data_IF_144904805258
#
_entry.id   IF_144904805258
#
_cell.length_a   1.000
_cell.length_b   1.000
_cell.length_c   1.000
_cell.angle_alpha   90.00
_cell.angle_beta   90.00
_cell.angle_gamma   90.00
#
_symmetry.space_group_name_H-M   'P 1'
#
loop_
_entity.id
_entity.type
_entity.pdbx_description
1 polymer ?
#
# COMPACT_ATOMS: atom_id res chain seq x y z
N UNK A 1 -4.05 59.86 -15.69
CA UNK A 1 -3.20 60.10 -16.53
C UNK A 1 -1.93 58.87 -16.81
N UNK A 2 -2.41 58.57 -17.57
CA UNK A 2 -1.34 58.35 -19.08
C UNK A 2 0.09 57.82 -18.70
N UNK A 3 0.30 56.91 -19.08
CA UNK A 3 0.85 55.82 -20.59
C UNK A 3 2.04 57.51 -21.18
N UNK A 4 3.66 56.98 -21.96
CA UNK A 4 3.99 55.72 -22.18
C UNK A 4 5.09 56.38 -22.65
N UNK A 5 6.49 55.13 -22.77
CA UNK A 5 7.27 55.02 -23.90
C UNK A 5 8.49 53.69 -23.30
N UNK A 6 8.81 52.83 -24.30
CA UNK A 6 8.26 52.69 -25.56
C UNK A 6 8.73 50.86 -25.91
N UNK A 7 7.71 50.67 -26.76
CA UNK A 7 7.31 48.99 -27.12
C UNK A 7 8.43 48.58 -28.50
N UNK A 8 9.27 47.47 -27.89
CA UNK A 8 9.66 46.63 -29.19
C UNK A 8 9.02 45.42 -29.35
N UNK A 9 8.47 45.22 -30.26
CA UNK A 9 7.74 44.56 -31.41
C UNK A 9 8.49 43.55 -32.20
N UNK A 10 8.88 42.60 -31.49
CA UNK A 10 9.20 41.12 -32.34
C UNK A 10 8.11 39.87 -32.17
N UNK A 11 7.33 40.26 -33.03
CA UNK A 11 6.02 39.56 -33.12
C UNK A 11 7.10 38.92 -34.47
N UNK A 12 6.59 37.17 -34.45
CA UNK A 12 7.30 36.39 -35.26
C UNK A 12 9.07 35.73 -35.29
N UNK A 13 8.91 34.72 -34.31
CA UNK A 13 9.89 34.21 -35.02
C UNK A 13 9.19 32.43 -34.88
N UNK A 14 9.85 31.72 -35.75
CA UNK A 14 9.06 29.67 -35.75
C UNK A 14 10.09 29.19 -34.87
N UNK A 15 9.02 28.34 -33.65
CA UNK A 15 9.67 27.93 -32.65
C UNK A 15 10.63 26.71 -32.94
N UNK A 16 11.18 26.62 -34.52
CA UNK A 16 12.48 25.81 -34.13
C UNK A 16 13.71 26.80 -34.06
N UNK A 17 13.85 28.05 -34.33
CA UNK A 17 14.79 28.61 -34.26
C UNK A 17 15.44 29.05 -32.80
N UNK A 18 14.90 28.74 -31.83
CA UNK A 18 15.52 28.79 -30.39
C UNK A 18 16.12 27.23 -29.85
N UNK A 19 15.66 26.45 -30.59
CA UNK A 19 16.70 25.30 -30.56
C UNK A 19 17.73 24.87 -30.67
N UNK A 20 18.12 25.38 -32.05
CA UNK A 20 19.04 25.51 -32.89
C UNK A 20 20.50 25.98 -32.22
N UNK A 21 19.90 27.30 -31.33
CA UNK A 21 21.37 28.64 -30.72
C UNK A 21 22.10 27.74 -29.53
N UNK A 22 21.22 27.15 -28.76
CA UNK A 22 21.79 25.70 -28.21
C UNK A 22 22.60 25.09 -27.89
N UNK A 23 22.99 24.52 -28.86
CA UNK A 23 23.44 23.11 -29.00
C UNK A 23 25.75 23.80 -29.90
N UNK A 24 25.26 25.05 -30.11
CA UNK A 24 27.41 24.91 -30.72
C UNK A 24 28.00 24.74 -29.45
N UNK A 25 28.32 23.93 -28.96
CA UNK A 25 29.85 23.61 -28.15
C UNK A 25 30.73 23.64 -29.77
N UNK A 26 31.81 24.85 -29.35
CA UNK A 26 33.37 24.37 -30.50
C UNK A 26 33.92 22.92 -30.66
N UNK A 27 33.54 22.94 -31.62
CA UNK A 27 34.67 21.72 -31.93
C UNK A 27 36.02 21.72 -31.89
N UNK A 28 36.56 21.27 -31.30
CA UNK A 28 38.33 21.15 -31.12
C UNK A 28 38.63 19.77 -31.96
N UNK A 29 38.95 19.54 -32.54
CA UNK A 29 39.40 18.56 -33.84
C UNK A 29 40.77 18.25 -33.50
N UNK A 30 40.78 17.01 -32.86
CA UNK A 30 42.47 16.24 -33.57
C UNK A 30 43.50 15.89 -32.60
N UNK A 31 43.49 14.45 -31.68
CA UNK A 31 44.60 13.97 -32.35
C UNK A 31 44.40 12.25 -32.46
N UNK A 32 45.48 11.77 -33.13
CA UNK A 32 45.43 10.40 -33.25
C UNK A 32 45.09 9.10 -32.68
N UNK A 33 44.81 7.78 -33.23
CA UNK A 33 44.22 7.23 -32.25
C UNK A 33 45.33 5.85 -31.92
N UNK A 34 45.69 6.72 -30.34
CA UNK A 34 46.22 5.73 -29.59
C UNK A 34 44.94 4.28 -28.82
N UNK A 35 45.41 3.39 -29.42
CA UNK A 35 44.60 2.03 -28.74
C UNK A 35 44.97 2.20 -27.24
N UNK A 36 44.60 2.87 -26.42
CA UNK A 36 44.87 2.47 -25.17
C UNK A 36 43.86 1.36 -24.10
N UNK A 37 44.15 -0.06 -24.94
CA UNK A 37 43.93 0.11 -23.72
C UNK A 37 42.72 -0.24 -22.53
N UNK A 38 41.55 -0.34 -23.58
CA UNK A 38 40.32 -0.62 -23.20
C UNK A 38 40.09 -2.26 -22.55
N UNK A 39 41.34 -2.52 -21.22
CA UNK A 39 41.49 -3.85 -21.08
C UNK A 39 41.51 -3.98 -19.40
N UNK A 40 42.01 -3.08 -19.06
CA UNK A 40 41.93 -2.75 -17.41
C UNK A 40 40.45 -2.57 -16.82
N UNK A 41 39.38 -3.42 -16.90
CA UNK A 41 38.74 -4.13 -15.99
C UNK A 41 38.20 -5.54 -16.58
N UNK A 42 38.85 -6.15 -16.94
CA UNK A 42 38.29 -7.83 -16.60
C UNK A 42 37.70 -7.84 -15.68
N UNK A 43 36.36 -7.40 -15.37
CA UNK A 43 35.69 -7.89 -14.08
C UNK A 43 36.49 -9.07 -13.91
N UNK A 44 36.62 -9.35 -12.89
CA UNK A 44 37.54 -10.42 -12.12
C UNK A 44 35.71 -11.17 -11.34
N UNK A 45 34.65 -11.13 -11.47
CA UNK A 45 33.66 -11.25 -11.85
C UNK A 45 33.28 -12.49 -12.90
N UNK A 46 34.28 -13.16 -13.72
CA UNK A 46 33.85 -14.61 -13.78
C UNK A 46 33.22 -15.35 -12.41
N UNK A 47 31.89 -15.52 -12.49
CA UNK A 47 31.20 -15.74 -11.70
C UNK A 47 31.82 -17.15 -11.93
N UNK A 48 32.45 -17.93 -10.67
CA UNK A 48 32.53 -19.14 -10.56
C UNK A 48 31.14 -19.45 -10.44
N UNK A 49 30.70 -20.37 -11.60
CA UNK A 49 29.90 -21.63 -11.78
C UNK A 49 30.08 -22.67 -10.79
N UNK A 50 29.34 -22.01 -9.55
CA UNK A 50 29.47 -22.80 -8.06
C UNK A 50 29.03 -24.02 -8.38
N UNK A 51 29.76 -25.09 -8.30
CA UNK A 51 29.43 -26.41 -8.59
C UNK A 51 27.80 -26.63 -8.31
N UNK A 52 26.62 -26.77 -9.45
CA UNK A 52 25.68 -26.85 -9.00
C UNK A 52 25.61 -28.20 -7.57
N UNK A 53 26.02 -27.57 -6.29
CA UNK A 53 25.87 -28.37 -5.30
C UNK A 53 24.08 -28.61 -5.55
N UNK A 54 24.15 -30.10 -6.47
CA UNK A 54 23.30 -30.69 -5.84
C UNK A 54 22.76 -31.05 -3.94
N UNK A 55 22.29 -30.20 -3.35
CA UNK A 55 21.84 -30.46 -2.20
C UNK A 55 21.30 -31.42 -1.84
N UNK A 56 22.17 -32.93 -1.57
CA UNK A 56 21.65 -33.67 -1.41
C UNK A 56 20.98 -34.02 0.42
N UNK A 57 20.61 -32.80 0.47
CA UNK A 57 19.92 -32.84 1.55
C UNK A 57 17.93 -32.85 0.80
N UNK A 58 17.65 -33.65 1.39
CA UNK A 58 16.13 -33.72 0.91
C UNK A 58 15.36 -32.09 1.50
N UNK A 59 14.07 -31.54 1.10
CA UNK A 59 13.63 -30.72 2.32
C UNK A 59 13.67 -31.26 3.45
N UNK A 60 14.19 -30.67 4.45
CA UNK A 60 13.86 -31.33 5.65
C UNK A 60 12.59 -31.28 6.20
N UNK A 61 12.30 -32.86 5.99
CA UNK A 61 10.71 -33.33 6.42
C UNK A 61 10.47 -32.84 7.45
N UNK A 62 9.50 -32.54 8.12
CA UNK A 62 9.15 -31.60 9.06
C UNK A 62 9.64 -32.78 10.48
N UNK A 63 9.76 -32.40 11.61
CA UNK A 63 10.35 -33.34 12.85
C UNK A 63 8.87 -34.48 12.99
N UNK A 64 9.23 -35.75 13.35
CA UNK A 64 7.86 -36.79 13.48
C UNK A 64 7.38 -36.16 14.76
N UNK A 65 6.83 -35.07 15.23
CA UNK A 65 6.37 -34.47 16.17
C UNK A 65 5.23 -33.82 15.40
N UNK A 66 5.32 -33.12 14.44
CA UNK A 66 4.37 -32.43 13.52
C UNK A 66 3.55 -33.21 12.51
N UNK A 67 2.79 -33.94 13.19
CA UNK A 67 2.07 -35.27 11.52
C UNK A 67 0.77 -34.44 11.13
N UNK A 68 0.45 -33.26 11.33
CA UNK A 68 -0.66 -33.10 11.24
C UNK A 68 -0.40 -31.47 10.12
N UNK A 69 -0.49 -31.44 8.81
CA UNK A 69 -0.25 -30.33 8.15
C UNK A 69 -0.35 -29.32 8.41
N UNK A 70 0.87 -28.34 7.67
CA UNK A 70 0.92 -27.06 7.27
C UNK A 70 0.03 -26.76 6.42
N UNK A 71 -1.01 -26.32 7.32
CA UNK A 71 -2.66 -25.65 6.74
C UNK A 71 -2.11 -24.20 6.93
N UNK A 72 -1.40 -23.42 7.94
CA UNK A 72 -1.01 -21.88 7.59
C UNK A 72 -0.21 -22.01 7.01
N UNK A 73 0.68 -22.68 6.30
CA UNK A 73 1.60 -21.58 5.07
C UNK A 73 0.87 -21.62 4.01
N UNK A 74 -0.06 -22.02 2.92
CA UNK A 74 -0.73 -22.07 1.95
C UNK A 74 -1.56 -20.90 2.00
N UNK A 75 -2.11 -20.77 3.24
CA UNK A 75 -3.29 -19.44 3.64
C UNK A 75 -2.50 -18.53 3.95
N UNK A 76 -1.07 -18.29 4.46
CA UNK A 76 -0.38 -17.54 4.93
C UNK A 76 0.25 -16.65 4.13
N UNK A 77 0.90 -17.78 2.87
CA UNK A 77 1.80 -17.26 1.58
C UNK A 77 0.46 -16.41 0.50
N UNK A 78 -0.38 -16.98 0.31
CA UNK A 78 -1.70 -16.40 -0.62
C UNK A 78 -2.27 -15.10 0.00
N UNK A 79 -2.18 -14.92 1.34
CA UNK A 79 -2.96 -13.30 2.13
C UNK A 79 -1.82 -12.54 2.17
N UNK A 80 -0.65 -12.94 2.19
CA UNK A 80 0.64 -11.75 2.96
C UNK A 80 1.87 -11.67 2.10
N UNK A 81 1.92 -12.47 0.81
CA UNK A 81 2.90 -12.25 -0.13
C UNK A 81 3.26 -11.40 -1.56
N UNK A 82 1.44 -10.48 -1.02
CA UNK A 82 1.42 -9.47 -1.67
C UNK A 82 0.87 -8.49 -0.99
N UNK A 83 1.51 -7.24 -0.60
CA UNK A 83 1.46 -6.35 0.17
C UNK A 83 0.07 -5.77 -0.17
N UNK A 84 -0.65 -5.21 -1.56
CA UNK A 84 -2.15 -4.53 -1.51
C UNK A 84 -3.25 -5.67 -1.45
N UNK A 85 -2.90 -7.12 -1.20
CA UNK A 85 -4.22 -8.31 -0.99
C UNK A 85 -3.88 -8.12 0.90
N UNK A 86 -2.79 -7.60 1.64
CA UNK A 86 -2.61 -7.95 3.02
C UNK A 86 -3.10 -6.97 3.34
N UNK A 87 -2.92 -5.60 2.80
CA UNK A 87 -3.90 -3.99 3.69
C UNK A 87 -5.47 -4.35 2.73
N UNK A 88 -5.97 -4.73 1.57
CA UNK A 88 -7.29 -5.27 1.61
C UNK A 88 -8.19 -6.00 2.12
N UNK A 89 -7.37 -7.06 2.85
CA UNK A 89 -7.71 -8.37 3.62
C UNK A 89 -8.13 -7.66 4.81
N UNK A 90 -7.21 -6.50 5.68
CA UNK A 90 -6.89 -5.93 6.76
C UNK A 90 -8.47 -5.39 6.87
N UNK A 91 -8.54 -3.85 6.22
CA UNK A 91 -9.83 -3.33 5.81
C UNK A 91 -11.07 -3.98 5.48
N UNK A 92 -11.23 -4.80 4.36
CA UNK A 92 -12.29 -5.50 4.51
C UNK A 92 -12.74 -6.40 6.03
N UNK A 93 -11.75 -6.99 6.46
CA UNK A 93 -11.27 -7.33 7.72
C UNK A 93 -12.50 -6.61 9.21
N UNK A 94 -11.60 -5.50 9.26
CA UNK A 94 -12.17 -4.87 9.96
C UNK A 94 -13.20 -3.93 9.81
N UNK A 95 -13.95 -3.40 8.41
CA UNK A 95 -15.15 -3.35 8.21
C UNK A 95 -16.08 -4.38 8.39
N UNK A 96 -15.92 -5.56 7.91
CA UNK A 96 -16.97 -6.79 8.46
C UNK A 96 -16.70 -7.29 10.27
N UNK A 97 -15.86 -6.77 10.92
CA UNK A 97 -15.74 -7.30 12.11
C UNK A 97 -16.62 -6.10 12.59
N UNK A 98 -16.17 -4.74 12.41
CA UNK A 98 -17.36 -3.61 12.98
C UNK A 98 -18.73 -3.56 13.08
N UNK A 99 -18.94 -4.12 11.89
CA UNK A 99 -20.59 -4.95 11.74
C UNK A 99 -21.28 -6.22 12.80
N UNK A 100 -20.08 -6.48 12.46
CA UNK A 100 -20.37 -7.88 14.01
C UNK A 100 -20.48 -7.72 15.05
N UNK A 101 -19.10 -7.34 15.45
CA UNK A 101 -19.06 -6.79 16.71
C UNK A 101 -19.74 -5.73 17.19
N UNK A 102 -20.79 -4.47 16.63
CA UNK A 102 -21.34 -3.54 17.30
C UNK A 102 -22.88 -4.94 17.60
N UNK A 103 -23.19 -5.44 16.56
CA UNK A 103 -24.51 -6.05 16.64
C UNK A 103 -24.27 -7.09 17.84
N UNK A 104 -22.94 -8.09 18.06
CA UNK A 104 -22.78 -9.04 18.88
C UNK A 104 -22.69 -8.37 20.50
N UNK A 105 -22.21 -7.30 20.51
CA UNK A 105 -22.09 -6.92 21.56
C UNK A 105 -22.72 -6.05 22.49
N UNK A 106 -23.87 -5.53 21.32
CA UNK A 106 -25.18 -4.87 22.19
C UNK A 106 -25.86 -6.28 22.75
N UNK A 107 -26.24 -7.36 21.77
CA UNK A 107 -27.04 -8.26 22.14
C UNK A 107 -26.95 -9.17 23.53
N UNK A 108 -24.97 -9.29 23.96
CA UNK A 108 -24.23 -9.83 24.65
C UNK A 108 -24.79 -9.37 25.86
N UNK A 109 -24.75 -7.90 25.79
CA UNK A 109 -24.99 -6.26 26.98
C UNK A 109 -26.02 -6.70 27.29
N UNK A 110 -27.03 -7.04 26.47
CA UNK A 110 -28.55 -7.00 26.75
C UNK A 110 -28.92 -8.11 27.49
N UNK A 111 -28.54 -9.34 27.32
CA UNK A 111 -28.57 -10.29 27.82
C UNK A 111 -28.36 -10.53 29.09
N UNK A 112 -26.73 -9.85 29.36
CA UNK A 112 -26.21 -10.26 30.81
C UNK A 112 -26.98 -9.10 31.55
N UNK A 113 -27.64 -7.93 30.84
CA UNK A 113 -28.11 -7.01 31.99
C UNK A 113 -29.58 -6.95 31.84
N UNK A 114 -30.34 -8.25 31.43
CA UNK A 114 -31.77 -8.06 30.98
C UNK A 114 -32.90 -7.56 32.74
N UNK A 115 -33.64 -7.07 33.09
CA UNK A 115 -34.19 -6.70 33.37
C UNK A 115 -33.94 -5.21 34.38
N UNK A 116 -32.88 -4.77 34.09
CA UNK A 116 -32.35 -3.60 34.64
C UNK A 116 -32.01 -2.77 33.49
N UNK A 117 -32.10 -2.62 32.66
CA UNK A 117 -31.87 -1.70 31.73
C UNK A 117 -33.65 -0.83 31.10
N UNK A 118 -33.05 0.68 30.91
CA UNK A 118 -34.08 1.54 30.89
C UNK A 118 -35.07 0.97 29.93
N UNK A 119 -34.67 0.45 28.75
CA UNK A 119 -35.82 0.05 27.58
C UNK A 119 -36.87 -0.93 28.24
N UNK A 120 -36.34 -1.93 29.37
CA UNK A 120 -37.29 -2.62 29.69
C UNK A 120 -38.09 -2.29 30.71
N UNK A 121 -37.62 -1.25 31.18
CA UNK A 121 -38.29 -0.33 32.60
C UNK A 121 -39.39 0.74 31.96
N UNK A 122 -38.99 1.12 31.17
CA UNK A 122 -39.37 2.78 30.90
C UNK A 122 -41.04 2.80 30.26
N UNK A 123 -41.28 1.70 29.57
CA UNK A 123 -43.07 1.52 29.58
C UNK A 123 -43.40 1.39 30.77
N UNK A 124 -43.28 1.22 31.96
CA UNK A 124 -44.20 1.56 33.23
C UNK A 124 -43.79 3.00 33.77
N UNK A 125 -43.11 4.11 33.21
CA UNK A 125 -42.88 5.23 33.71
C UNK A 125 -43.70 5.89 32.46
N UNK A 126 -44.35 5.32 31.31
CA UNK A 126 -45.19 6.14 30.11
C UNK A 126 -46.21 5.89 30.22
N UNK A 127 -46.58 4.93 30.86
CA UNK A 127 -47.81 4.09 31.42
C UNK A 127 -48.38 5.17 32.13
N UNK A 128 -47.80 5.53 33.68
CA UNK A 128 -47.99 6.22 34.70
C UNK A 128 -47.90 7.50 34.45
N UNK A 129 -47.39 8.07 33.53
CA UNK A 129 -47.47 9.64 33.12
C UNK A 129 -48.76 10.00 32.10
N UNK A 130 -48.94 8.86 31.33
CA UNK A 130 -49.98 9.06 30.82
C UNK A 130 -51.60 9.03 31.16
N UNK A 131 -51.73 7.76 32.59
CA UNK A 131 -52.49 7.78 33.32
C UNK A 131 -52.82 9.16 34.25
N UNK A 132 -51.87 9.90 34.76
CA UNK A 132 -51.87 11.46 35.35
C UNK A 132 -52.20 12.32 34.71
N UNK A 133 -52.48 12.13 33.17
CA UNK A 133 -52.50 13.36 32.22
C UNK A 133 -54.34 12.91 31.59
N UNK A 134 -54.99 12.15 32.12
CA UNK A 134 -56.36 11.23 31.94
C UNK A 134 -57.14 12.02 33.38
N UNK A 135 -56.45 12.15 34.58
CA UNK A 135 -56.70 12.24 35.59
C UNK A 135 -56.71 13.82 36.30
N UNK A 136 -56.31 14.24 35.32
CA UNK A 136 -56.43 16.14 35.31
C UNK A 136 -57.48 16.60 34.60
#
# INVERSE_FOLDING_TARGET
>A
MLFALGRASTSKLPPSTLYKAAQRSPQVSSLSPRSHNRRIFHNGWRRKSLPSSTSKFPPSMPPSWMPFADMTTPFLRTLFRRNAVFLASVFSGAFAFELAFDGASNKVWDYINQGRQWKDIRHKYIQAAAEEEDDE
#
